data_IF_491516179438
#
_entry.id   IF_491516179438
#
_cell.length_a   1.000
_cell.length_b   1.000
_cell.length_c   1.000
_cell.angle_alpha   90.00
_cell.angle_beta   90.00
_cell.angle_gamma   90.00
#
_symmetry.space_group_name_H-M   'P 1'
#
loop_
_entity.id
_entity.type
_entity.pdbx_description
1 polymer ?
#
# COMPACT_ATOMS: atom_id res chain seq x y z
N UNK A 1 -11.52 25.24 6.44
CA UNK A 1 -10.15 24.95 7.58
C UNK A 1 -9.28 23.73 6.49
N UNK A 2 -8.25 23.71 6.33
CA UNK A 2 -7.38 22.81 5.35
C UNK A 2 -7.59 21.49 6.16
N UNK A 3 -7.39 20.57 5.32
CA UNK A 3 -7.95 19.20 5.54
C UNK A 3 -6.71 18.43 5.11
N UNK A 4 -6.24 17.43 5.70
CA UNK A 4 -5.23 16.14 5.59
C UNK A 4 -6.11 15.25 4.78
N UNK A 5 -5.51 14.63 3.37
CA UNK A 5 -5.93 13.90 2.74
C UNK A 5 -4.82 12.16 2.73
N UNK A 6 -6.11 11.30 3.36
CA UNK A 6 -5.29 10.12 3.62
C UNK A 6 -5.10 9.25 2.12
N UNK A 7 -6.41 9.12 1.94
CA UNK A 7 -6.95 8.13 0.62
C UNK A 7 -8.39 8.35 0.28
N UNK A 8 -8.93 7.48 -0.88
CA UNK A 8 -9.96 7.83 -0.95
C UNK A 8 -10.64 6.39 -1.03
N UNK A 9 -11.78 5.66 -0.23
CA UNK A 9 -12.35 4.86 0.20
C UNK A 9 -13.64 4.88 -0.54
N UNK A 10 -14.71 3.41 -0.02
CA UNK A 10 -16.05 3.75 -0.16
C UNK A 10 -16.94 3.95 1.01
N UNK A 11 -17.86 4.62 0.76
CA UNK A 11 -18.57 5.27 2.13
C UNK A 11 -19.16 4.36 2.90
N UNK A 12 -18.84 4.45 4.18
CA UNK A 12 -19.22 3.69 5.10
C UNK A 12 -18.36 2.73 5.28
N UNK A 13 -17.22 3.09 5.15
CA UNK A 13 -15.77 2.26 5.85
C UNK A 13 -15.64 2.19 6.88
N UNK A 14 -15.87 1.08 7.70
CA UNK A 14 -15.69 1.09 8.97
C UNK A 14 -14.94 1.45 9.66
N UNK A 15 -13.38 1.46 9.31
CA UNK A 15 -12.18 2.00 9.87
C UNK A 15 -11.76 3.55 9.63
N UNK A 16 -12.54 4.23 8.70
CA UNK A 16 -12.09 5.98 8.45
C UNK A 16 -12.95 6.51 9.37
N UNK A 17 -11.67 7.40 10.17
CA UNK A 17 -12.12 8.10 11.31
C UNK A 17 -13.09 9.51 10.87
N UNK A 18 -12.59 9.93 10.23
CA UNK A 18 -13.65 11.34 9.41
C UNK A 18 -13.56 11.24 8.04
N UNK A 19 -14.62 11.70 7.37
CA UNK A 19 -14.72 11.00 5.87
C UNK A 19 -15.43 12.87 5.62
N UNK A 20 -14.90 12.81 3.99
CA UNK A 20 -15.68 13.69 3.31
C UNK A 20 -16.10 12.81 2.15
N UNK A 21 -17.87 12.73 1.87
CA UNK A 21 -18.33 11.80 1.19
C UNK A 21 -18.68 12.53 0.10
N UNK A 22 -18.78 11.39 -0.85
CA UNK A 22 -19.48 12.39 -2.15
C UNK A 22 -20.12 10.99 -2.57
N UNK A 23 -21.45 10.94 -3.12
CA UNK A 23 -21.80 9.60 -3.70
C UNK A 23 -21.17 8.35 -2.59
N UNK A 24 -20.92 7.07 -3.51
CA UNK A 24 -20.56 5.99 -2.69
C UNK A 24 -19.31 6.18 -2.55
N UNK A 25 -18.57 7.11 -2.73
CA UNK A 25 -16.78 7.36 -2.29
C UNK A 25 -16.88 8.46 -1.29
N UNK A 26 -15.49 8.20 -0.20
CA UNK A 26 -15.39 8.67 0.71
C UNK A 26 -14.28 9.30 0.47
N UNK A 27 -13.44 10.27 1.10
CA UNK A 27 -11.79 10.38 0.88
C UNK A 27 -11.84 10.66 2.50
N UNK A 28 -11.04 9.87 3.45
CA UNK A 28 -10.56 10.38 4.37
C UNK A 28 -10.08 11.01 4.59
N UNK A 29 -10.33 12.15 5.78
CA UNK A 29 -9.02 13.18 5.94
C UNK A 29 -9.66 13.14 7.34
N UNK A 30 -8.21 14.39 7.67
CA UNK A 30 -7.84 14.84 9.57
C UNK A 30 -7.36 16.14 9.46
N UNK A 31 -6.58 15.64 10.36
CA UNK A 31 -5.75 17.18 10.77
C UNK A 31 -4.37 17.10 10.18
N UNK A 32 -3.88 18.22 10.16
CA UNK A 32 -2.43 17.87 9.45
C UNK A 32 -1.50 17.28 10.25
N UNK A 33 -0.54 16.14 9.76
CA UNK A 33 0.06 15.30 10.82
C UNK A 33 1.48 15.77 10.00
N UNK A 34 2.71 16.24 10.45
CA UNK A 34 3.50 16.21 9.78
C UNK A 34 4.16 15.03 9.91
N UNK A 35 4.25 13.92 10.32
CA UNK A 35 4.82 12.30 10.40
C UNK A 35 4.54 12.13 9.63
N UNK A 36 5.01 11.61 8.13
CA UNK A 36 5.05 10.66 7.58
C UNK A 36 4.35 8.90 8.02
N UNK A 37 5.24 8.65 9.40
CA UNK A 37 4.96 7.52 9.46
C UNK A 37 3.58 7.09 10.60
N UNK A 38 3.14 8.46 11.39
CA UNK A 38 1.43 8.30 11.82
C UNK A 38 0.69 8.31 10.69
N UNK A 39 1.07 8.72 9.55
CA UNK A 39 0.03 9.07 8.13
C UNK A 39 -0.23 7.64 7.54
N UNK A 40 1.08 7.18 7.42
CA UNK A 40 1.13 5.48 7.02
C UNK A 40 0.22 4.90 7.92
N UNK A 41 0.23 4.83 8.78
CA UNK A 41 -0.02 4.09 10.52
C UNK A 41 -1.67 4.46 9.95
N UNK A 42 -1.97 5.56 9.47
CA UNK A 42 -4.03 5.92 9.69
C UNK A 42 -3.87 5.21 8.57
N UNK A 43 -3.56 4.97 6.75
CA UNK A 43 -3.61 4.46 5.77
C UNK A 43 -3.66 2.86 5.81
N UNK A 44 -2.57 2.41 6.59
CA UNK A 44 -2.82 0.89 6.44
C UNK A 44 -3.88 0.58 7.00
N UNK A 45 -3.98 1.12 8.55
CA UNK A 45 -5.29 0.53 9.33
C UNK A 45 -6.78 0.79 8.69
N UNK A 46 -6.75 1.46 7.84
CA UNK A 46 -8.40 1.63 6.43
C UNK A 46 -7.77 0.15 5.61
N UNK A 47 -6.82 -0.19 5.07
CA UNK A 47 -6.81 -1.71 4.24
C UNK A 47 -7.73 -2.90 5.35
N UNK A 48 -7.76 -3.20 6.43
CA UNK A 48 -8.62 -4.15 7.43
C UNK A 48 -10.17 -3.78 6.63
N UNK A 49 -10.46 -2.39 6.61
CA UNK A 49 -11.60 -2.50 6.55
C UNK A 49 -12.32 -2.60 5.10
N UNK A 50 -11.25 -2.70 3.96
CA UNK A 50 -12.14 -2.41 2.91
C UNK A 50 -10.77 -1.92 1.73
N UNK A 51 -11.16 -1.98 0.40
CA UNK A 51 -10.02 -1.44 -0.71
C UNK A 51 -10.13 0.12 -0.47
N UNK A 52 -8.38 0.64 -0.23
CA UNK A 52 -8.04 1.82 -0.14
C UNK A 52 -7.29 2.47 -1.17
N UNK A 53 -7.30 3.64 -2.20
CA UNK A 53 -6.67 4.41 -2.92
C UNK A 53 -5.74 5.42 -1.68
N UNK A 54 -4.47 4.93 -1.48
CA UNK A 54 -3.97 6.05 -0.98
C UNK A 54 -3.39 7.14 -1.51
N UNK A 55 -3.61 8.36 -0.88
CA UNK A 55 -3.18 9.43 -1.46
C UNK A 55 -1.61 10.05 -0.88
N UNK A 56 -1.14 10.95 -1.55
CA UNK A 56 0.36 11.15 -1.33
C UNK A 56 0.12 11.77 0.19
N UNK A 57 1.61 11.45 0.79
CA UNK A 57 1.65 12.11 2.40
C UNK A 57 2.01 14.02 1.76
N UNK A 58 1.80 14.23 2.57
CA UNK A 58 1.47 16.23 2.52
C UNK A 58 0.30 16.89 1.44
N UNK A 59 -0.41 16.05 0.96
CA UNK A 59 -1.25 16.11 0.08
C UNK A 59 -2.47 17.09 1.30
N UNK A 60 -3.10 18.08 0.83
CA UNK A 60 -4.11 18.89 1.78
C UNK A 60 -5.04 19.59 0.94
N UNK A 61 -6.04 19.35 1.55
CA UNK A 61 -7.14 20.63 0.25
C UNK A 61 -7.49 21.59 1.41
N UNK A 62 -8.28 22.89 0.76
CA UNK A 62 -8.49 24.20 1.93
C UNK A 62 -9.60 24.10 2.72
N UNK A 63 -10.90 22.85 2.52
CA UNK A 63 -12.04 22.75 3.01
C UNK A 63 -12.63 21.44 2.25
N UNK A 64 -13.86 21.03 2.75
CA UNK A 64 -14.65 19.82 2.36
C UNK A 64 -14.80 19.86 0.79
N UNK A 65 -15.78 21.13 0.92
CA UNK A 65 -16.06 21.29 -0.75
C UNK A 65 -15.19 21.10 -1.98
N UNK A 66 -13.89 21.59 -1.68
CA UNK A 66 -12.76 21.65 -2.35
C UNK A 66 -12.56 19.97 -2.63
N UNK A 67 -12.77 19.17 -1.20
CA UNK A 67 -12.35 17.51 -1.44
C UNK A 67 -13.43 17.06 -2.85
N UNK A 68 -14.74 17.12 -2.57
CA UNK A 68 -15.35 16.85 -3.32
C UNK A 68 -15.45 17.58 -4.76
N UNK A 69 -15.43 18.28 -5.03
CA UNK A 69 -15.64 18.99 -6.37
C UNK A 69 -14.42 19.18 -7.12
N UNK A 70 -12.99 19.44 -6.37
CA UNK A 70 -11.85 18.76 -7.14
C UNK A 70 -11.27 17.65 -6.71
N UNK A 71 -11.41 16.95 -5.81
CA UNK A 71 -10.83 15.80 -6.03
C UNK A 71 -11.85 14.22 -6.31
N UNK A 72 -12.55 13.89 -5.46
CA UNK A 72 -13.62 13.15 -5.56
C UNK A 72 -14.36 13.36 -7.06
N UNK A 73 -15.03 14.29 -7.25
CA UNK A 73 -16.20 14.42 -8.11
C UNK A 73 -15.15 13.99 -9.77
N UNK A 74 -14.35 14.87 -9.78
CA UNK A 74 -13.34 14.79 -11.14
C UNK A 74 -13.01 13.44 -11.97
N UNK A 75 -12.58 12.45 -10.81
CA UNK A 75 -11.81 11.11 -11.13
C UNK A 75 -12.79 9.99 -10.23
N UNK A 76 -14.46 10.30 -10.20
CA UNK A 76 -14.94 9.37 -9.90
C UNK A 76 -15.27 8.15 -10.21
N UNK A 77 -14.75 7.99 -11.61
CA UNK A 77 -15.25 6.24 -12.36
C UNK A 77 -13.99 5.52 -12.24
N UNK A 78 -12.75 6.44 -12.15
CA UNK A 78 -11.34 5.86 -11.96
C UNK A 78 -11.08 5.19 -10.91
N UNK A 79 -11.48 6.03 -9.66
CA UNK A 79 -11.39 5.81 -7.97
C UNK A 79 -12.26 4.46 -7.86
N UNK A 80 -13.42 4.20 -8.49
CA UNK A 80 -14.67 3.28 -8.13
C UNK A 80 -13.60 2.13 -9.08
N UNK A 81 -13.35 1.84 -10.07
CA UNK A 81 -12.83 1.38 -11.34
C UNK A 81 -11.67 0.60 -10.04
N UNK A 82 -10.65 1.40 -9.82
CA UNK A 82 -9.31 0.87 -9.08
C UNK A 82 -9.79 0.06 -7.56
N UNK A 83 -10.82 0.90 -6.76
CA UNK A 83 -11.19 0.21 -5.63
C UNK A 83 -11.78 -1.20 -5.80
N UNK A 84 -12.29 -0.63 -7.19
CA UNK A 84 -12.91 -2.79 -7.03
C UNK A 84 -11.98 -3.92 -7.50
N UNK A 85 -11.26 -3.28 -8.21
CA UNK A 85 -9.78 -4.07 -8.59
C UNK A 85 -9.14 -4.33 -7.79
N UNK A 86 -8.90 -3.57 -6.47
CA UNK A 86 -8.32 -3.61 -5.12
C UNK A 86 -9.00 -4.30 -4.17
N UNK A 87 -10.04 -4.80 -4.07
CA UNK A 87 -11.18 -5.23 -3.20
C UNK A 87 -10.63 -6.67 -2.62
N UNK A 88 -10.55 -6.91 -1.55
CA UNK A 88 -9.86 -7.64 -0.71
C UNK A 88 -8.51 -7.95 -0.72
N UNK A 89 -7.88 -6.86 -1.05
CA UNK A 89 -6.19 -7.04 -1.33
C UNK A 89 -5.48 -5.85 -0.84
N UNK A 90 -4.31 -6.41 -0.38
CA UNK A 90 -3.36 -5.46 0.07
C UNK A 90 -1.77 -5.69 -0.26
N UNK A 91 -1.04 -4.71 -0.53
CA UNK A 91 0.44 -4.59 -0.66
C UNK A 91 0.87 -5.46 0.86
N UNK A 92 2.09 -6.15 0.31
CA UNK A 92 3.16 -6.34 1.51
C UNK A 92 4.39 -6.07 1.15
N UNK A 93 5.51 -5.72 1.86
CA UNK A 93 6.93 -5.69 1.34
C UNK A 93 7.75 -6.15 1.88
N UNK A 94 8.32 -7.70 1.53
CA UNK A 94 9.27 -8.37 1.63
C UNK A 94 10.95 -7.37 1.61
N UNK A 95 11.23 -7.48 3.04
CA UNK A 95 12.82 -7.32 2.82
C UNK A 95 13.99 -8.36 2.90
N UNK A 96 14.88 -8.43 1.91
CA UNK A 96 16.19 -9.72 2.41
C UNK A 96 17.18 -8.80 2.35
N UNK A 97 17.97 -9.30 3.43
CA UNK A 97 19.26 -8.98 3.23
C UNK A 97 20.01 -10.57 3.46
N UNK A 98 21.39 -10.60 2.78
CA UNK A 98 22.14 -11.58 2.90
C UNK A 98 23.50 -11.56 3.26
N UNK A 99 23.58 -12.79 4.37
CA UNK A 99 24.83 -12.54 4.94
C UNK A 99 26.60 -12.34 4.39
N UNK A 100 26.30 -13.22 3.32
CA UNK A 100 27.13 -13.36 2.17
C UNK A 100 27.72 -12.07 1.14
N UNK A 101 28.69 -11.57 0.91
CA UNK A 101 28.98 -10.20 -0.03
C UNK A 101 29.04 -10.62 -1.54
N UNK A 102 28.44 -10.25 -2.04
CA UNK A 102 27.83 -10.23 -3.84
C UNK A 102 26.35 -9.97 -4.37
N UNK A 103 26.53 -9.44 -5.10
CA UNK A 103 25.07 -8.89 -5.87
C UNK A 103 24.81 -9.49 -6.71
N UNK A 104 25.72 -10.32 -7.67
CA UNK A 104 25.50 -11.08 -8.61
C UNK A 104 24.79 -12.38 -8.62
N UNK A 105 23.86 -12.81 -7.77
CA UNK A 105 23.58 -14.24 -7.88
C UNK A 105 22.02 -13.96 -6.96
N UNK A 106 21.83 -12.56 -6.18
CA UNK A 106 20.84 -11.79 -4.91
C UNK A 106 19.37 -12.22 -5.75
N UNK A 107 19.59 -11.56 -7.09
CA UNK A 107 18.07 -11.33 -7.68
C UNK A 107 17.64 -13.15 -8.23
N UNK A 108 18.98 -13.63 -8.73
CA UNK A 108 18.48 -14.79 -8.89
C UNK A 108 17.76 -15.94 -7.78
N UNK A 109 18.70 -15.80 -6.46
CA UNK A 109 17.61 -16.22 -5.36
C UNK A 109 16.85 -15.75 -4.92
N UNK A 110 16.35 -14.34 -4.68
CA UNK A 110 15.44 -14.06 -4.09
C UNK A 110 14.42 -14.80 -5.41
N UNK A 111 14.06 -14.66 -6.17
CA UNK A 111 13.22 -15.18 -6.70
C UNK A 111 12.66 -16.74 -6.66
N UNK A 112 13.73 -17.20 -5.86
CA UNK A 112 13.89 -19.08 -5.59
C UNK A 112 13.23 -18.94 -4.25
N UNK A 113 13.52 -17.81 -3.23
CA UNK A 113 13.32 -17.83 -2.21
C UNK A 113 11.69 -17.16 -2.28
N UNK A 114 11.25 -16.56 -2.77
CA UNK A 114 10.34 -15.62 -2.81
C UNK A 114 8.94 -16.27 -3.82
N UNK A 115 9.63 -17.58 -4.13
CA UNK A 115 8.56 -18.69 -5.48
C UNK A 115 7.45 -18.55 -4.68
N UNK A 116 7.04 -19.74 -3.23
CA UNK A 116 6.28 -19.35 -2.18
C UNK A 116 5.05 -18.47 -1.93
N UNK A 117 5.95 -17.19 -1.77
CA UNK A 117 4.70 -15.64 -1.71
C UNK A 117 4.53 -15.35 -2.89
N UNK A 118 5.39 -15.93 -4.16
CA UNK A 118 4.99 -15.21 -5.79
C UNK A 118 3.69 -15.90 -6.01
N UNK A 119 3.48 -17.26 -5.80
CA UNK A 119 2.48 -17.95 -6.15
C UNK A 119 1.27 -17.73 -5.29
N UNK A 120 1.10 -17.34 -4.31
CA UNK A 120 -0.18 -16.90 -3.42
C UNK A 120 -0.25 -14.98 -3.65
N UNK A 121 0.66 -14.44 -4.21
CA UNK A 121 0.40 -13.12 -4.49
C UNK A 121 0.01 -12.75 -6.17
N UNK A 122 -1.33 -12.03 -6.38
CA UNK A 122 -1.57 -11.71 -7.34
C UNK A 122 -1.18 -10.52 -8.18
N UNK A 123 0.08 -10.20 -8.15
CA UNK A 123 0.96 -9.45 -8.62
C UNK A 123 2.27 -9.02 -7.25
N UNK A 124 3.29 -8.73 -8.25
CA UNK A 124 4.55 -8.63 -7.51
C UNK A 124 5.40 -7.93 -8.20
N UNK A 125 6.14 -6.53 -7.39
CA UNK A 125 7.15 -5.94 -8.13
C UNK A 125 8.77 -5.31 -7.33
N UNK A 126 9.55 -5.46 -8.12
CA UNK A 126 10.82 -5.38 -7.15
C UNK A 126 10.91 -3.75 -7.10
N UNK A 127 10.94 -3.30 -5.88
CA UNK A 127 11.33 -2.33 -5.16
C UNK A 127 12.88 -1.85 -5.41
N UNK A 128 13.36 -0.94 -5.27
CA UNK A 128 14.53 -0.17 -5.20
C UNK A 128 15.36 -0.57 -3.79
N UNK A 129 16.15 -1.25 -3.68
CA UNK A 129 17.41 -1.80 -2.95
C UNK A 129 17.08 -0.23 -1.45
N UNK A 130 16.98 -0.64 -0.56
CA UNK A 130 17.43 0.30 0.66
C UNK A 130 18.62 0.32 1.21
N UNK A 131 19.09 0.99 2.04
CA UNK A 131 20.08 0.89 3.00
C UNK A 131 20.31 0.16 3.69
N UNK A 132 19.28 -0.55 4.15
CA UNK A 132 19.12 -1.87 5.26
C UNK A 132 18.55 -2.87 4.34
N UNK A 133 18.22 -3.25 2.98
CA UNK A 133 18.11 -4.31 2.53
C UNK A 133 18.40 -4.51 1.12
N UNK A 134 19.28 -5.62 0.83
CA UNK A 134 19.86 -5.87 -0.33
C UNK A 134 19.05 -6.08 -1.50
N UNK A 135 17.54 -6.92 -0.83
CA UNK A 135 16.81 -7.17 -2.54
C UNK A 135 15.15 -6.37 -1.68
N UNK A 136 14.14 -5.82 -2.35
CA UNK A 136 13.04 -5.22 -1.79
C UNK A 136 11.59 -5.63 -2.67
N UNK A 137 10.69 -6.45 -2.47
CA UNK A 137 9.56 -6.94 -3.02
C UNK A 137 8.50 -6.44 -2.61
N UNK A 138 7.32 -5.87 -3.10
CA UNK A 138 6.08 -5.78 -2.83
C UNK A 138 5.22 -6.84 -3.52
N UNK A 139 4.77 -7.44 -3.01
CA UNK A 139 3.39 -8.60 -3.24
C UNK A 139 2.18 -7.87 -3.15
N UNK A 140 1.50 -8.22 -4.42
CA UNK A 140 -0.07 -8.10 -3.82
C UNK A 140 -0.63 -8.91 -3.33
N UNK A 141 -1.53 -9.22 -2.20
CA UNK A 141 -2.15 -10.51 -1.64
C UNK A 141 -2.92 -10.07 -1.95
N UNK A 142 -3.95 -11.55 -1.56
CA UNK A 142 -5.46 -11.46 -0.73
C UNK A 142 -5.20 -11.23 0.92
N UNK A 143 -6.24 -10.61 1.11
CA UNK A 143 -6.40 -10.40 3.34
C UNK A 143 -6.72 -11.19 3.42
N UNK A 144 -7.16 -12.34 2.88
CA UNK A 144 -7.04 -13.83 3.44
C UNK A 144 -5.69 -14.80 3.44
N UNK A 145 -5.10 -14.91 2.43
CA UNK A 145 -3.60 -14.97 2.42
C UNK A 145 -2.50 -14.65 3.27
N UNK A 146 -3.02 -13.06 3.49
CA UNK A 146 -1.84 -12.92 4.58
C UNK A 146 -1.09 -13.12 5.74
N UNK A 147 -1.61 -14.17 6.23
CA UNK A 147 -1.14 -14.82 7.39
C UNK A 147 0.07 -16.11 6.70
N UNK A 148 -0.43 -16.66 5.78
CA UNK A 148 0.43 -17.93 5.48
C UNK A 148 1.17 -17.14 5.00
N UNK A 149 1.41 -15.98 3.73
CA UNK A 149 2.47 -15.23 3.09
C UNK A 149 3.39 -14.92 4.77
N UNK A 150 2.95 -14.38 5.84
CA UNK A 150 4.00 -13.52 6.75
C UNK A 150 4.79 -15.09 7.04
N UNK A 151 3.92 -16.27 7.28
CA UNK A 151 4.64 -17.36 7.90
C UNK A 151 5.31 -17.90 6.96
N UNK A 152 5.27 -17.65 5.76
CA UNK A 152 6.45 -18.19 4.76
C UNK A 152 7.51 -17.51 4.93
N UNK A 153 7.57 -15.95 4.84
CA UNK A 153 8.36 -15.40 4.78
C UNK A 153 9.01 -15.60 6.30
N UNK A 154 8.88 -15.71 7.40
CA UNK A 154 9.50 -15.87 8.94
C UNK A 154 9.71 -17.38 8.58
N UNK A 155 9.19 -18.40 7.69
CA UNK A 155 10.33 -19.35 7.42
C UNK A 155 11.60 -19.08 6.64
N UNK A 156 11.81 -18.01 5.81
CA UNK A 156 13.13 -18.03 5.11
C UNK A 156 14.06 -17.40 6.37
N UNK A 157 13.73 -16.58 6.90
CA UNK A 157 14.48 -16.07 7.81
C UNK A 157 15.45 -17.47 8.93
N UNK A 158 15.05 -18.86 8.64
CA UNK A 158 15.03 -19.75 9.02
C UNK A 158 16.33 -20.40 8.46
N UNK A 159 16.69 -20.50 7.31
CA UNK A 159 17.74 -20.37 6.22
C UNK A 159 18.93 -19.82 6.63
N UNK A 160 19.95 -20.87 6.66
CA UNK A 160 21.36 -20.16 6.86
C UNK A 160 21.58 -19.54 5.28
N UNK A 161 21.93 -18.27 5.97
CA UNK A 161 22.23 -17.09 5.25
C UNK A 161 21.40 -16.04 4.91
N UNK A 162 19.85 -16.05 5.20
CA UNK A 162 19.14 -14.67 4.62
C UNK A 162 18.28 -14.06 5.62
N UNK A 163 18.01 -13.15 6.08
CA UNK A 163 17.03 -12.61 6.76
C UNK A 163 16.05 -12.34 6.01
N UNK A 164 15.17 -12.55 6.43
CA UNK A 164 13.81 -11.54 5.39
C UNK A 164 12.86 -10.82 6.60
N UNK A 165 12.74 -9.67 6.52
CA UNK A 165 11.61 -8.93 7.07
C UNK A 165 10.10 -8.81 6.25
N UNK A 166 9.06 -8.69 6.88
CA UNK A 166 7.89 -8.45 6.27
C UNK A 166 7.06 -7.16 6.58
N UNK A 167 6.87 -6.16 5.78
CA UNK A 167 5.76 -5.26 6.54
C UNK A 167 4.93 -5.51 6.01
N UNK A 168 3.64 -5.23 5.98
CA UNK A 168 1.73 -5.28 6.08
C UNK A 168 0.95 -5.62 6.75
N UNK A 169 -0.61 -5.73 6.67
CA UNK A 169 -1.20 -4.54 5.62
C UNK A 169 -0.63 -3.52 4.97
N UNK A 170 -0.31 -3.37 3.56
CA UNK A 170 -0.16 -2.07 3.45
C UNK A 170 -1.10 -1.52 2.49
N UNK A 171 -1.36 0.10 1.66
CA UNK A 171 -1.97 0.44 1.16
C UNK A 171 -1.39 -0.29 -0.73
N UNK A 172 -2.12 -0.18 -1.33
CA UNK A 172 -1.34 -0.84 -2.62
C UNK A 172 -0.89 0.00 -3.43
N UNK A 173 0.24 0.94 -3.18
CA UNK A 173 1.15 2.13 -3.67
C UNK A 173 2.11 1.60 -4.30
N UNK A 174 2.57 0.30 -4.84
CA UNK A 174 3.25 0.32 -5.77
C UNK A 174 2.63 -0.63 -7.30
N UNK A 175 1.06 -0.61 -6.85
CA UNK A 175 0.43 -1.42 -7.89
C UNK A 175 -0.69 -0.73 -8.90
N UNK A 176 -1.11 0.98 -7.67
CA UNK A 176 -1.91 1.69 -8.50
C UNK A 176 -1.42 2.53 -9.72
N UNK A 177 -1.56 2.52 -10.97
CA UNK A 177 -1.13 2.63 -12.24
C UNK A 177 -0.39 4.32 -12.02
N UNK A 178 0.81 4.45 -12.76
CA UNK A 178 1.31 5.57 -12.63
C UNK A 178 0.45 6.48 -13.72
N UNK A 179 -0.46 6.52 -14.19
CA UNK A 179 -1.41 7.11 -15.29
C UNK A 179 -2.50 8.29 -15.03
N UNK A 180 -2.80 8.24 -13.52
CA UNK A 180 -3.61 8.74 -13.12
C UNK A 180 -3.48 10.14 -12.35
N UNK A 181 -2.87 10.89 -13.60
CA UNK A 181 -2.86 12.11 -12.95
C UNK A 181 -3.59 12.88 -13.00
N UNK A 182 -4.15 13.36 -11.72
CA UNK A 182 -4.94 14.45 -11.14
C UNK A 182 -3.87 14.95 -10.28
N UNK A 183 -3.63 15.85 -10.03
CA UNK A 183 -2.58 16.87 -9.17
C UNK A 183 -2.64 16.73 -7.73
N UNK A 184 -3.48 15.45 -7.45
CA UNK A 184 -3.91 14.87 -6.11
C UNK A 184 -3.29 13.33 -6.02
N UNK A 185 -2.78 13.02 -7.17
CA UNK A 185 -2.44 11.83 -6.87
C UNK A 185 -0.67 11.74 -8.01
N UNK A 186 -0.24 11.32 -6.94
CA UNK A 186 1.29 11.19 -7.47
C UNK A 186 2.46 12.17 -7.11
#
# INVERSE_FOLDING_TARGET
MTLQLYGVVRAGHPRAPRTVCWEDLAMVVGDPEPDPAAHLAVVSALVEGGPVLPVRFGTVAEDEDAVRTEVLAPAADTYRADLDRLDGLAEVHVCLRFTEPGSAWRAARSDVLLSRVAERARDSVALPAGESADERWAFLVGLGDLLVVRDAVAGLARDDGVQADWLGPLPAYSFLDRRTCSRWSW
#
